data_IF_617503326755
#
_entry.id   IF_617503326755
#
_cell.length_a   1.000
_cell.length_b   1.000
_cell.length_c   1.000
_cell.angle_alpha   90.00
_cell.angle_beta   90.00
_cell.angle_gamma   90.00
#
_symmetry.space_group_name_H-M   'P 1'
#
loop_
_entity.id
_entity.type
_entity.pdbx_description
1 polymer ?
#
# COMPACT_ATOMS: atom_id res chain seq x y z
N UNK A 1 -19.30 -19.50 21.46
CA UNK A 1 -18.15 -19.48 20.53
C UNK A 1 -17.52 -17.99 21.06
N UNK A 2 -16.01 -18.39 21.42
CA UNK A 2 -15.05 -17.20 21.19
C UNK A 2 -15.07 -16.56 19.71
N UNK A 3 -15.33 -15.17 19.48
CA UNK A 3 -14.87 -14.79 18.45
C UNK A 3 -13.74 -15.00 17.69
N UNK A 4 -13.51 -15.25 16.80
CA UNK A 4 -12.27 -15.59 16.17
C UNK A 4 -11.83 -14.28 15.76
N UNK A 5 -10.89 -13.36 16.31
CA UNK A 5 -10.24 -12.78 15.70
C UNK A 5 -9.55 -12.77 14.99
N UNK A 6 -9.86 -12.46 13.54
CA UNK A 6 -8.39 -12.41 12.49
C UNK A 6 -7.28 -11.78 12.92
N UNK A 7 -6.16 -12.46 12.61
CA UNK A 7 -4.87 -11.46 12.56
C UNK A 7 -5.01 -10.29 10.87
N UNK A 8 -4.17 -8.83 11.81
CA UNK A 8 -4.47 -7.99 10.42
C UNK A 8 -3.49 -8.20 9.63
N UNK A 9 -3.25 -8.07 8.39
CA UNK A 9 -2.54 -8.01 7.21
C UNK A 9 -2.87 -6.33 6.66
N UNK A 10 -2.07 -5.52 7.21
CA UNK A 10 -2.49 -3.94 6.29
C UNK A 10 -1.40 -3.41 5.85
N UNK A 11 -1.96 -3.55 4.31
CA UNK A 11 -0.86 -3.50 3.44
C UNK A 11 -0.96 -2.03 2.26
N UNK A 12 -0.17 -1.52 2.18
CA UNK A 12 0.43 -0.23 1.47
C UNK A 12 0.48 -0.57 -0.56
N UNK A 13 -0.43 -0.29 -0.99
CA UNK A 13 0.39 -0.36 -3.10
C UNK A 13 0.44 0.86 -2.80
N UNK A 14 2.10 0.86 -3.68
CA UNK A 14 2.50 2.05 -4.52
C UNK A 14 3.13 1.37 -5.62
N UNK A 15 3.56 2.80 -6.72
CA UNK A 15 3.70 2.25 -7.85
C UNK A 15 3.24 3.58 -8.99
N UNK A 16 3.91 3.40 -10.38
CA UNK A 16 3.94 4.29 -11.47
C UNK A 16 2.39 3.96 -11.78
N UNK A 17 1.66 5.04 -12.24
CA UNK A 17 0.15 4.71 -13.40
C UNK A 17 0.18 3.86 -14.22
N UNK A 18 -0.95 2.98 -14.10
CA UNK A 18 -0.73 1.70 -14.94
C UNK A 18 -0.25 0.45 -14.66
N UNK A 19 0.75 0.65 -13.35
CA UNK A 19 1.73 -0.09 -13.03
C UNK A 19 0.79 -1.66 -12.78
N UNK A 20 -0.47 -1.68 -12.88
CA UNK A 20 -1.29 -3.04 -11.76
C UNK A 20 -1.69 -2.96 -10.52
N UNK A 21 -1.58 -1.82 -9.37
CA UNK A 21 -1.54 -1.47 -8.31
C UNK A 21 -3.14 -2.06 -7.68
N UNK A 22 -4.20 -2.02 -8.19
CA UNK A 22 -5.40 -2.16 -7.97
C UNK A 22 -5.80 -3.35 -8.52
N UNK A 23 -5.27 -3.61 -9.29
CA UNK A 23 -5.25 -5.65 -9.64
C UNK A 23 -4.34 -6.28 -9.15
N UNK A 24 -3.26 -5.78 -8.44
CA UNK A 24 -2.57 -6.34 -7.66
C UNK A 24 -3.26 -6.83 -6.23
N UNK A 25 -4.20 -5.02 -5.50
CA UNK A 25 -4.79 -5.41 -4.48
C UNK A 25 -5.89 -6.48 -4.92
N UNK A 26 -7.04 -6.37 -5.86
CA UNK A 26 -7.81 -7.42 -6.14
C UNK A 26 -7.60 -8.93 -5.81
N UNK A 27 -5.91 -9.19 -6.60
CA UNK A 27 -6.05 -10.64 -6.48
C UNK A 27 -5.58 -10.53 -4.80
N UNK A 28 -5.00 -10.21 -4.69
CA UNK A 28 -4.34 -9.90 -2.48
C UNK A 28 -6.01 -10.29 -1.88
N UNK A 29 -6.90 -9.34 -1.75
CA UNK A 29 -8.05 -9.49 -1.61
C UNK A 29 -8.88 -10.77 -1.76
N UNK A 30 -8.69 -11.38 -3.21
CA UNK A 30 -9.23 -12.43 -3.95
C UNK A 30 -10.69 -11.97 -3.83
N UNK A 31 -10.85 -10.72 -4.01
CA UNK A 31 -12.34 -9.97 -4.85
C UNK A 31 -12.09 -8.95 -5.37
N UNK A 32 -13.28 -8.53 -6.07
CA UNK A 32 -12.85 -7.31 -7.00
C UNK A 32 -13.40 -5.50 -6.76
N UNK A 33 -12.17 -5.45 -5.82
CA UNK A 33 -12.68 -4.47 -4.33
C UNK A 33 -12.32 -2.96 -5.42
N UNK A 34 -11.27 -2.77 -6.54
CA UNK A 34 -10.66 -2.04 -6.45
C UNK A 34 -10.65 -1.54 -8.26
N UNK A 35 -11.22 -0.74 -8.88
CA UNK A 35 -11.66 -0.48 -10.26
C UNK A 35 -10.67 -0.49 -11.43
N UNK A 36 -9.99 -1.97 -11.79
CA UNK A 36 -8.79 -1.87 -12.18
C UNK A 36 -9.30 -1.94 -13.93
N UNK A 37 -9.15 -0.80 -14.76
CA UNK A 37 -9.71 -0.61 -15.93
C UNK A 37 -8.64 0.06 -17.07
N UNK A 38 -8.51 -1.01 -17.94
CA UNK A 38 -7.53 0.09 -19.18
C UNK A 38 -8.24 1.18 -19.55
N UNK A 39 -8.27 2.18 -19.12
CA UNK A 39 -8.58 3.55 -19.85
C UNK A 39 -7.52 4.74 -19.42
N UNK A 40 -7.76 5.62 -21.30
CA UNK A 40 -7.15 6.66 -21.22
C UNK A 40 -7.25 8.06 -20.22
N UNK A 41 -8.14 7.73 -19.55
CA UNK A 41 -8.25 8.99 -18.44
C UNK A 41 -7.88 7.80 -17.56
N UNK A 42 -7.02 8.43 -16.38
CA UNK A 42 -7.00 7.76 -15.26
C UNK A 42 -7.82 7.07 -13.89
N UNK A 43 -8.26 6.23 -13.67
CA UNK A 43 -9.08 5.38 -13.23
C UNK A 43 -9.19 6.32 -11.78
N UNK A 44 -8.10 5.87 -11.29
CA UNK A 44 -7.63 6.41 -9.62
C UNK A 44 -7.21 7.20 -9.42
N UNK A 45 -8.40 8.21 -9.37
CA UNK A 45 -7.44 9.91 -8.88
C UNK A 45 -7.60 9.85 -7.63
N UNK A 46 -7.71 9.24 -7.08
CA UNK A 46 -8.03 9.32 -5.57
C UNK A 46 -7.53 7.94 -4.74
N UNK A 47 -7.22 7.96 -3.68
CA UNK A 47 -6.71 6.66 -2.61
C UNK A 47 -7.65 5.86 -2.67
N UNK A 48 -8.10 4.17 -2.63
CA UNK A 48 -8.83 3.37 -2.18
C UNK A 48 -8.35 2.42 -1.24
N UNK A 49 -9.83 2.06 -0.48
CA UNK A 49 -9.04 1.02 0.49
C UNK A 49 -10.21 -0.11 0.53
N UNK A 50 -9.31 -1.18 0.71
CA UNK A 50 -10.29 -2.51 0.64
C UNK A 50 -10.11 -3.24 1.53
N UNK A 51 -10.92 -3.98 1.90
CA UNK A 51 -10.34 -5.41 2.97
C UNK A 51 -11.28 -6.36 3.16
N UNK A 52 -10.52 -7.11 3.14
CA UNK A 52 -11.42 -8.76 2.89
C UNK A 52 -10.39 -9.42 4.03
N UNK A 53 -11.81 -10.47 4.32
CA UNK A 53 -11.27 -12.00 5.03
C UNK A 53 -10.61 -13.21 3.98
N UNK A 54 -9.34 -13.64 4.75
CA UNK A 54 -8.93 -14.67 3.21
C UNK A 54 -8.15 -15.29 4.34
N UNK A 55 -8.04 -17.11 4.00
CA UNK A 55 -6.83 -17.64 4.71
C UNK A 55 -7.23 -17.27 6.59
N UNK A 56 -7.97 -17.28 6.83
CA UNK A 56 -7.68 -17.13 8.67
C UNK A 56 -6.74 -15.58 8.98
N UNK A 57 -6.81 -14.58 7.48
CA UNK A 57 -6.31 -13.28 8.16
C UNK A 57 -7.67 -12.35 7.30
N UNK A 58 -7.50 -10.66 8.32
CA UNK A 58 -8.23 -9.96 7.67
C UNK A 58 -6.84 -9.47 6.99
N UNK A 59 -6.93 -9.20 5.65
CA UNK A 59 -6.19 -8.16 4.99
C UNK A 59 -6.88 -6.70 4.79
N UNK A 60 -6.28 -5.63 5.04
CA UNK A 60 -6.62 -4.11 4.23
C UNK A 60 -5.39 -3.72 3.26
N UNK A 61 -5.84 -3.34 2.32
CA UNK A 61 -5.50 -2.70 0.94
C UNK A 61 -5.36 -1.21 0.61
N UNK A 62 -4.87 -0.22 1.44
CA UNK A 62 -4.58 0.99 0.63
C UNK A 62 -3.51 1.07 -1.12
N UNK A 63 -5.18 0.99 -1.68
CA UNK A 63 -4.62 1.41 -2.94
C UNK A 63 -4.00 2.82 -3.23
N UNK A 64 -2.97 3.27 -3.81
CA UNK A 64 -2.30 4.81 -3.75
C UNK A 64 -2.49 5.33 -5.24
N UNK A 65 -3.08 6.62 -5.48
CA UNK A 65 -3.06 7.32 -6.98
C UNK A 65 -1.31 6.75 -7.49
N UNK A 66 -1.41 6.51 -9.26
CA UNK A 66 -0.16 6.61 -9.44
C UNK A 66 0.95 7.59 -9.76
N UNK A 67 2.03 7.63 -9.82
CA UNK A 67 3.14 8.88 -9.40
C UNK A 67 3.19 9.82 -10.30
N UNK A 68 2.34 9.40 -11.86
CA UNK A 68 2.37 10.20 -12.98
C UNK A 68 0.98 10.73 -13.56
N UNK A 69 0.23 10.98 -12.24
CA UNK A 69 -1.01 11.60 -13.38
C UNK A 69 -0.97 12.75 -14.00
N UNK A 70 -1.40 13.11 -14.92
CA UNK A 70 -0.96 14.46 -15.98
C UNK A 70 -1.28 16.05 -14.94
N UNK A 71 0.22 16.10 -15.12
CA UNK A 71 0.09 17.65 -14.86
C UNK A 71 -0.90 18.77 -14.56
N UNK A 72 -1.31 18.31 -15.88
CA UNK A 72 -2.48 19.44 -16.24
C UNK A 72 -4.12 19.15 -16.23
N UNK A 73 -3.87 18.41 -15.33
CA UNK A 73 -5.64 17.13 -14.66
C UNK A 73 -5.18 17.71 -12.76
N UNK A 74 -4.44 18.39 -12.58
CA UNK A 74 -3.96 18.79 -10.89
C UNK A 74 -3.46 20.03 -10.83
N UNK A 75 -4.43 20.56 -10.00
CA UNK A 75 -3.62 20.94 -8.86
C UNK A 75 -3.21 20.08 -7.86
N UNK A 76 -1.83 20.10 -7.50
CA UNK A 76 -1.12 19.23 -7.08
C UNK A 76 -1.40 17.81 -6.36
N UNK A 77 -1.29 16.91 -6.88
CA UNK A 77 -0.85 15.59 -6.14
C UNK A 77 0.25 15.72 -5.36
N UNK A 78 -0.03 15.88 -4.53
CA UNK A 78 0.87 16.01 -3.17
C UNK A 78 1.36 14.80 -2.60
N UNK A 79 2.27 13.68 -3.00
CA UNK A 79 2.89 12.94 -2.52
C UNK A 79 2.85 12.67 -1.11
N UNK A 80 3.15 13.12 -0.23
CA UNK A 80 3.48 13.60 0.64
C UNK A 80 1.85 13.23 1.43
N UNK A 81 0.92 13.90 0.79
CA UNK A 81 -0.24 14.04 1.43
C UNK A 81 -1.21 12.32 1.34
N UNK A 82 -0.64 12.05 0.20
CA UNK A 82 -1.17 10.45 0.26
C UNK A 82 -0.77 9.26 0.86
N UNK A 83 1.06 9.71 1.44
CA UNK A 83 1.29 9.17 2.30
C UNK A 83 0.87 9.19 3.47
N UNK A 84 0.43 10.22 3.83
CA UNK A 84 0.05 11.03 5.13
C UNK A 84 -1.69 10.48 5.23
N UNK A 85 -2.58 10.45 4.31
CA UNK A 85 -3.40 9.15 4.23
C UNK A 85 -3.33 8.13 4.03
N UNK A 86 -2.11 7.21 4.11
CA UNK A 86 -1.62 6.22 4.20
C UNK A 86 -1.24 5.52 5.96
N UNK A 87 -1.02 6.82 6.41
CA UNK A 87 -0.58 6.28 7.65
C UNK A 87 -1.79 6.53 8.71
N UNK A 88 -2.94 7.21 8.43
CA UNK A 88 -4.33 7.13 8.64
C UNK A 88 -4.86 5.56 8.65
N UNK A 89 -4.81 5.39 7.24
CA UNK A 89 -5.40 4.10 6.69
C UNK A 89 -4.65 2.91 7.56
N UNK A 90 -3.87 2.78 7.62
CA UNK A 90 -2.75 1.93 8.21
C UNK A 90 -2.34 1.74 9.92
N UNK A 91 -3.34 3.13 10.31
CA UNK A 91 -3.25 3.09 12.03
C UNK A 91 -3.06 1.69 12.69
N UNK A 92 -2.42 1.04 13.42
CA UNK A 92 -1.39 1.88 14.29
C UNK A 92 -0.17 1.66 13.55
N UNK A 93 0.23 1.28 12.06
CA UNK A 93 1.42 0.82 11.19
C UNK A 93 1.48 0.01 9.95
N UNK A 94 1.80 -0.35 9.20
CA UNK A 94 1.95 -1.12 8.14
C UNK A 94 2.96 -2.55 8.32
N UNK A 95 2.14 -3.62 7.98
CA UNK A 95 2.95 -4.63 7.96
C UNK A 95 3.51 -4.84 6.42
N UNK A 96 3.30 -4.43 5.36
CA UNK A 96 4.19 -4.18 3.91
C UNK A 96 3.50 -2.69 3.66
N UNK A 97 4.89 -2.79 2.71
CA UNK A 97 4.61 -1.95 1.31
C UNK A 97 5.12 -2.59 -0.20
N UNK A 98 4.10 -2.86 -0.98
CA UNK A 98 4.01 -3.28 -2.14
C UNK A 98 4.56 -2.32 -3.23
N UNK A 99 5.50 -2.32 -3.44
CA UNK A 99 5.97 -2.24 -4.88
C UNK A 99 5.33 -2.72 -5.86
N UNK A 100 4.25 -1.78 -6.65
CA UNK A 100 4.32 -2.80 -8.27
C UNK A 100 5.18 -2.34 -9.32
N UNK A 101 6.05 -3.17 -9.95
CA UNK A 101 6.53 -2.64 -11.58
C UNK A 101 6.08 -3.56 -12.50
N UNK A 102 5.86 -2.96 -13.68
CA UNK A 102 5.31 -3.55 -14.84
C UNK A 102 6.24 -4.02 -15.46
N UNK A 103 6.31 -5.12 -16.00
CA UNK A 103 7.25 -5.49 -16.72
C UNK A 103 7.00 -4.92 -18.25
N UNK A 104 5.80 -5.14 -18.70
CA UNK A 104 6.10 -4.05 -20.18
C UNK A 104 6.59 -2.62 -19.85
N UNK A 105 7.15 -2.11 -18.47
CA UNK A 105 7.97 -0.74 -18.59
C UNK A 105 8.94 -0.96 -18.19
N UNK A 106 10.04 0.28 -18.85
CA UNK A 106 11.64 0.36 -18.08
C UNK A 106 10.97 1.27 -17.05
N UNK A 107 12.26 0.89 -15.83
CA UNK A 107 12.33 2.13 -14.85
C UNK A 107 12.50 3.51 -15.29
N UNK A 108 11.86 4.32 -14.69
CA UNK A 108 11.67 5.74 -15.13
C UNK A 108 12.77 6.55 -13.95
N UNK A 109 12.89 7.70 -14.43
CA UNK A 109 13.09 8.61 -13.63
C UNK A 109 12.20 9.14 -11.92
N UNK A 110 11.09 8.99 -12.60
CA UNK A 110 9.58 8.97 -11.73
C UNK A 110 9.76 8.16 -11.01
N UNK A 111 9.93 6.66 -11.44
CA UNK A 111 9.84 5.59 -10.05
C UNK A 111 10.91 5.57 -9.42
N UNK A 112 12.15 6.18 -9.80
CA UNK A 112 13.43 6.60 -9.01
C UNK A 112 13.04 7.80 -7.50
N UNK A 113 12.49 9.14 -8.62
CA UNK A 113 12.22 10.68 -7.87
C UNK A 113 10.89 9.56 -6.52
N UNK A 114 9.60 8.58 -7.02
CA UNK A 114 8.91 8.10 -5.68
C UNK A 114 9.99 7.09 -4.21
N UNK A 115 10.43 6.54 -4.85
CA UNK A 115 11.57 5.90 -4.14
C UNK A 115 12.19 7.06 -2.51
N UNK A 116 12.74 8.06 -3.36
CA UNK A 116 13.55 9.28 -2.82
C UNK A 116 12.45 9.85 -2.01
N UNK A 117 11.45 10.02 -2.32
CA UNK A 117 10.48 10.81 -1.83
C UNK A 117 9.86 9.81 -0.45
N UNK A 118 9.82 8.86 -0.82
CA UNK A 118 9.69 7.21 0.28
C UNK A 118 10.53 7.18 1.31
N UNK A 119 12.26 6.91 0.64
CA UNK A 119 13.22 7.60 1.22
C UNK A 119 13.09 8.15 2.62
N UNK A 120 12.89 9.73 1.77
CA UNK A 120 12.66 11.27 2.66
C UNK A 120 11.51 10.71 4.21
N UNK A 121 10.24 10.32 3.67
CA UNK A 121 9.49 10.19 4.55
C UNK A 121 8.99 9.51 5.60
N UNK A 122 9.81 8.22 5.34
CA UNK A 122 9.78 6.50 5.88
C UNK A 122 11.66 6.65 6.43
N UNK A 123 12.50 7.03 5.89
CA UNK A 123 13.60 6.46 5.63
C UNK A 123 13.86 5.12 5.17
N UNK A 124 15.43 4.58 5.16
CA UNK A 124 15.59 3.67 5.01
C UNK A 124 15.07 2.34 4.86
N UNK A 125 14.72 2.20 6.61
CA UNK A 125 14.03 1.23 7.03
C UNK A 125 12.48 1.05 7.14
N UNK A 126 12.15 1.29 5.86
CA UNK A 126 10.86 1.10 5.45
C UNK A 126 10.82 0.14 4.32
N UNK A 127 12.23 -0.22 3.80
CA UNK A 127 12.69 -1.09 2.99
C UNK A 127 12.22 -2.43 3.66
N UNK A 128 13.03 -2.52 4.99
CA UNK A 128 12.72 -3.82 5.76
C UNK A 128 11.18 -4.69 5.62
N UNK A 129 10.38 -3.77 5.20
CA UNK A 129 8.87 -4.05 5.03
C UNK A 129 8.33 -4.26 3.81
N UNK A 130 9.21 -3.57 2.58
CA UNK A 130 8.83 -3.36 1.40
C UNK A 130 8.94 -5.30 0.28
N UNK A 131 7.75 -5.53 -0.24
CA UNK A 131 7.93 -6.31 -1.41
C UNK A 131 7.88 -5.81 -2.58
N UNK A 132 8.70 -6.45 -3.78
CA UNK A 132 8.15 -6.10 -4.96
C UNK A 132 7.11 -6.75 -5.79
N UNK A 133 6.53 -6.53 -6.67
CA UNK A 133 5.35 -7.05 -7.27
C UNK A 133 5.51 -6.82 -8.73
N UNK A 134 5.76 -7.64 -9.43
CA UNK A 134 5.80 -8.06 -10.60
C UNK A 134 4.86 -7.96 -11.74
N UNK A 135 3.96 -7.12 -12.43
CA UNK A 135 2.92 -7.33 -13.14
C UNK A 135 3.20 -7.06 -14.48
N UNK A 136 2.33 -8.09 -15.07
CA UNK A 136 2.49 -7.78 -16.29
C UNK A 136 3.61 -8.69 -17.07
N UNK A 137 3.88 -9.74 -16.33
CA UNK A 137 4.90 -10.85 -16.92
C UNK A 137 4.23 -12.08 -16.48
N UNK A 138 4.84 -13.23 -17.84
CA UNK A 138 4.25 -14.33 -17.32
C UNK A 138 4.91 -15.18 -16.20
N UNK A 139 4.52 -16.43 -15.65
CA UNK A 139 5.12 -17.21 -14.71
C UNK A 139 6.37 -17.71 -14.54
N UNK A 140 7.56 -16.97 -15.28
CA UNK A 140 8.69 -17.02 -15.90
C UNK A 140 10.01 -16.31 -14.61
N UNK A 141 10.43 -17.23 -13.84
CA UNK A 141 11.31 -17.01 -12.67
C UNK A 141 12.74 -16.98 -13.18
N UNK A 142 12.85 -16.99 -14.44
CA UNK A 142 14.31 -16.93 -15.31
C UNK A 142 14.24 -15.34 -16.09
N UNK A 143 13.28 -15.55 -16.17
CA UNK A 143 13.02 -13.91 -16.79
C UNK A 143 12.87 -12.96 -15.94
N UNK A 144 12.28 -13.20 -14.65
CA UNK A 144 12.51 -11.83 -13.76
C UNK A 144 13.85 -11.81 -13.21
N UNK A 145 14.52 -12.99 -12.73
CA UNK A 145 15.75 -13.09 -12.65
C UNK A 145 16.78 -12.43 -13.46
N UNK A 146 16.55 -12.29 -15.02
CA UNK A 146 17.86 -11.36 -15.44
C UNK A 146 17.31 -9.77 -15.01
N UNK A 147 15.82 -9.26 -15.18
CA UNK A 147 15.25 -8.45 -15.01
C UNK A 147 16.23 -7.56 -13.70
N UNK A 148 15.57 -8.16 -12.98
CA UNK A 148 16.22 -7.79 -11.34
C UNK A 148 18.01 -7.67 -11.66
N UNK A 149 18.32 -7.99 -12.54
CA UNK A 149 19.86 -7.77 -12.60
C UNK A 149 20.46 -7.07 -14.18
N UNK A 150 19.46 -6.75 -14.56
CA UNK A 150 19.81 -5.54 -16.07
C UNK A 150 20.45 -4.16 -15.35
N UNK A 151 19.51 -3.34 -14.07
CA UNK A 151 19.46 -2.08 -14.28
C UNK A 151 20.35 -1.99 -12.73
N UNK A 152 21.47 -1.08 -12.42
CA UNK A 152 21.97 -1.31 -10.86
C UNK A 152 20.97 -0.85 -10.00
N UNK A 153 20.13 0.41 -10.44
CA UNK A 153 18.68 0.45 -9.53
C UNK A 153 17.77 -0.29 -8.88
N UNK A 154 17.65 -1.15 -10.15
CA UNK A 154 16.80 -2.13 -9.76
C UNK A 154 17.59 -3.88 -8.85
N UNK A 155 19.12 -3.95 -9.04
CA UNK A 155 19.78 -4.63 -8.22
C UNK A 155 19.58 -4.20 -6.79
N UNK A 156 19.70 -2.85 -6.38
CA UNK A 156 20.13 -2.18 -5.29
C UNK A 156 18.59 -2.12 -4.40
N UNK A 157 17.26 -2.24 -5.38
CA UNK A 157 16.62 -1.80 -4.79
C UNK A 157 15.87 -3.42 -4.09
N UNK A 158 16.44 -4.32 -5.12
CA UNK A 158 16.10 -5.69 -4.58
C UNK A 158 16.57 -6.33 -3.57
N UNK A 159 18.12 -5.85 -3.33
CA UNK A 159 19.22 -5.79 -2.14
C UNK A 159 18.22 -5.38 -0.96
N UNK A 160 17.94 -4.45 -1.26
CA UNK A 160 17.61 -3.15 -0.14
C UNK A 160 15.96 -3.75 0.36
N UNK A 161 14.66 -5.00 -0.01
CA UNK A 161 14.00 -5.28 -0.44
C UNK A 161 14.52 -6.77 0.43
N UNK A 162 15.70 -7.62 0.69
CA UNK A 162 16.00 -8.82 1.32
C UNK A 162 15.66 -9.73 -0.26
N UNK A 163 15.36 -9.53 -1.64
CA UNK A 163 15.05 -10.24 -2.50
C UNK A 163 13.29 -11.09 -2.40
N UNK A 164 12.80 -9.92 -1.67
CA UNK A 164 11.46 -10.46 -1.55
C UNK A 164 10.46 -9.63 -3.06
N UNK A 165 10.57 -10.44 -3.91
CA UNK A 165 9.73 -10.21 -5.24
C UNK A 165 8.99 -11.72 -5.42
N UNK A 166 7.94 -11.15 -6.14
CA UNK A 166 7.21 -11.71 -6.77
C UNK A 166 6.02 -11.61 -8.22
N UNK A 167 5.75 -12.32 -8.78
CA UNK A 167 4.95 -12.69 -10.58
C UNK A 167 3.67 -12.48 -9.82
N UNK A 168 2.83 -11.34 -10.43
CA UNK A 168 1.47 -11.41 -10.33
C UNK A 168 0.44 -11.79 -11.72
N UNK A 169 1.49 -12.30 -12.55
CA UNK A 169 0.89 -12.50 -13.65
C UNK A 169 0.98 -11.73 -14.85
N UNK A 170 0.68 -12.06 -16.01
CA UNK A 170 0.34 -11.33 -17.19
C UNK A 170 -1.17 -11.03 -17.74
N UNK A 171 -1.83 -11.91 -16.93
CA UNK A 171 -3.55 -11.96 -17.29
C UNK A 171 -3.89 -10.47 -16.70
N UNK A 172 -4.99 -9.54 -17.63
CA UNK A 172 -5.26 -8.38 -17.13
C UNK A 172 -6.53 -8.90 -16.37
N UNK A 173 -7.07 -10.20 -15.97
CA UNK A 173 -8.65 -10.51 -15.72
C UNK A 173 -8.08 -10.83 -14.22
N UNK A 174 -7.05 -12.05 -14.25
CA UNK A 174 -6.78 -12.99 -13.43
C UNK A 174 -5.09 -13.10 -13.00
N UNK A 175 -5.10 -13.09 -11.70
CA UNK A 175 -3.53 -13.47 -10.85
C UNK A 175 -3.72 -14.98 -10.77
N UNK A 176 -2.72 -15.64 -11.02
CA UNK A 176 -2.75 -17.34 -10.72
C UNK A 176 -2.65 -17.32 -9.25
N UNK A 177 -2.61 -18.46 -8.42
CA UNK A 177 -2.84 -18.71 -7.52
C UNK A 177 -1.95 -19.02 -6.74
N UNK A 178 -0.86 -19.70 -7.30
CA UNK A 178 0.21 -19.84 -6.79
C UNK A 178 1.11 -18.43 -6.74
N UNK A 179 0.88 -17.83 -7.62
CA UNK A 179 1.38 -16.28 -7.34
C UNK A 179 1.13 -15.61 -6.43
N UNK A 180 -0.45 -15.80 -5.71
CA UNK A 180 -0.70 -15.11 -4.94
C UNK A 180 -0.80 -15.21 -3.12
N UNK A 181 -0.27 -17.07 -3.54
CA UNK A 181 -0.07 -17.96 -2.23
C UNK A 181 1.27 -17.58 -2.18
N UNK A 182 2.54 -17.34 -3.15
CA UNK A 182 3.77 -16.89 -3.31
C UNK A 182 4.07 -15.69 -2.75
N UNK A 183 3.00 -14.46 -2.66
CA UNK A 183 3.16 -13.36 -2.15
C UNK A 183 2.62 -13.52 -0.30
N UNK A 184 1.60 -14.23 -0.23
CA UNK A 184 1.73 -14.74 1.72
C UNK A 184 2.05 -15.02 1.81
N UNK A 185 3.25 -16.36 1.52
CA UNK A 185 4.40 -16.89 2.00
C UNK A 185 5.63 -15.87 2.64
N UNK A 186 5.63 -14.86 1.38
CA UNK A 186 6.70 -14.05 1.40
C UNK A 186 6.33 -13.02 2.87
N UNK A 187 4.97 -12.87 2.92
CA UNK A 187 4.63 -11.53 3.49
C UNK A 187 4.33 -12.28 4.93
N UNK A 188 3.88 -13.66 5.20
CA UNK A 188 3.97 -14.05 6.52
C UNK A 188 5.25 -13.91 7.05
N UNK A 189 6.56 -14.54 6.24
CA UNK A 189 8.03 -14.40 6.20
C UNK A 189 8.39 -13.02 6.93
N UNK A 190 8.26 -12.28 5.96
CA UNK A 190 8.24 -10.59 6.33
C UNK A 190 7.75 -10.45 7.79
N UNK A 191 6.59 -10.56 8.04
CA UNK A 191 5.93 -10.33 9.61
C UNK A 191 6.90 -10.86 10.68
N UNK A 192 7.04 -12.38 10.41
CA UNK A 192 7.93 -13.28 11.36
C UNK A 192 9.06 -12.52 11.72
N UNK A 193 10.10 -12.05 10.66
CA UNK A 193 11.15 -12.01 10.39
C UNK A 193 10.99 -10.59 11.51
N UNK A 194 10.59 -9.99 10.89
CA UNK A 194 10.43 -8.51 11.72
C UNK A 194 9.70 -8.40 13.37
N UNK A 195 8.76 -9.37 13.86
CA UNK A 195 8.20 -10.04 14.83
C UNK A 195 9.18 -10.17 15.88
N UNK A 196 10.25 -11.28 15.02
CA UNK A 196 11.57 -10.89 15.79
C UNK A 196 12.64 -10.64 15.98
N UNK A 197 12.58 -9.22 15.51
CA UNK A 197 13.60 -7.91 15.86
C UNK A 197 12.27 -7.19 16.82
N UNK A 198 11.61 -7.31 17.44
CA UNK A 198 10.27 -6.48 18.43
C UNK A 198 9.37 -5.68 17.84
N UNK A 199 9.24 -5.94 16.04
CA UNK A 199 8.52 -5.12 15.36
C UNK A 199 7.87 -5.35 14.51
N UNK A 200 6.60 -6.40 14.95
CA UNK A 200 5.36 -6.59 13.72
C UNK A 200 5.01 -6.07 12.69
N UNK A 201 5.00 -4.40 13.04
CA UNK A 201 4.81 -3.96 11.85
C UNK A 201 5.64 -2.46 11.90
N UNK A 202 5.11 -1.53 10.89
CA UNK A 202 6.31 -0.95 10.55
C UNK A 202 5.58 0.44 11.35
N UNK A 203 6.44 1.35 12.30
CA UNK A 203 5.93 2.57 12.98
C UNK A 203 6.74 3.86 12.61
N UNK A 204 5.84 5.23 12.88
CA UNK A 204 6.30 6.27 12.21
C UNK A 204 5.79 7.24 13.02
N UNK A 205 6.56 8.17 13.90
CA UNK A 205 6.07 9.33 14.43
C UNK A 205 4.95 9.93 14.90
N UNK A 206 3.93 10.14 13.08
CA UNK A 206 2.70 9.79 13.37
C UNK A 206 1.72 9.35 13.31
N UNK A 207 2.13 7.85 13.60
CA UNK A 207 1.16 6.90 14.00
C UNK A 207 0.37 7.28 15.21
N UNK A 208 1.01 7.23 16.46
CA UNK A 208 0.22 7.94 17.44
C UNK A 208 -1.08 8.82 17.29
N UNK A 209 -0.91 9.88 16.73
CA UNK A 209 -1.48 10.96 16.26
C UNK A 209 -2.33 10.72 15.12
N UNK A 210 -2.17 9.46 14.25
CA UNK A 210 -3.02 9.12 13.39
C UNK A 210 -4.60 8.37 13.96
N UNK A 211 -3.57 7.05 14.73
CA UNK A 211 -4.48 6.35 15.66
C UNK A 211 -5.37 7.18 16.31
N UNK A 212 -5.08 8.01 17.32
CA UNK A 212 -5.83 9.18 17.97
C UNK A 212 -7.12 9.49 17.19
N UNK A 213 -6.80 9.90 15.77
CA UNK A 213 -7.57 10.61 15.39
C UNK A 213 -8.97 9.52 14.40
N UNK A 214 -8.50 7.99 14.14
CA UNK A 214 -8.72 7.19 13.99
C UNK A 214 -9.87 6.61 15.10
N UNK A 215 -9.62 6.42 16.26
CA UNK A 215 -10.55 5.89 17.46
C UNK A 215 -11.52 7.14 17.39
N UNK A 216 -11.71 8.48 17.59
CA UNK A 216 -12.13 9.59 17.57
C UNK A 216 -13.27 9.70 16.93
N UNK A 217 -12.70 9.18 15.42
CA UNK A 217 -13.70 8.92 14.19
C UNK A 217 -14.44 8.04 14.47
N UNK A 218 -14.11 6.86 14.64
CA UNK A 218 -14.71 5.79 14.80
C UNK A 218 -15.69 5.95 16.11
N UNK A 219 -15.38 6.41 17.46
CA UNK A 219 -16.09 6.73 18.13
C UNK A 219 -17.50 7.92 18.12
N UNK A 220 -17.33 8.88 17.16
CA UNK A 220 -18.25 10.01 16.55
C UNK A 220 -19.13 8.83 15.63
N UNK A 221 -18.90 8.00 14.89
CA UNK A 221 -19.77 7.42 13.95
C UNK A 221 -20.07 6.39 14.59
N UNK A 222 -19.80 5.78 15.62
CA UNK A 222 -20.36 4.54 16.35
C UNK A 222 -22.19 5.23 17.22
N UNK A 223 -21.42 6.56 17.94
CA UNK A 223 -22.75 7.67 18.25
C UNK A 223 -23.45 7.97 17.27
N UNK A 224 -23.73 7.88 16.37
CA UNK A 224 -24.45 8.47 15.31
C UNK A 224 -25.11 7.01 14.52
N UNK A 225 -24.28 6.05 15.04
CA UNK A 225 -25.05 4.70 14.28
C UNK A 225 -24.83 3.33 15.23
N UNK A 226 -25.64 3.46 16.11
CA UNK A 226 -25.35 2.51 17.39
C UNK A 226 -25.49 1.22 17.12
N UNK A 227 -25.91 0.96 15.77
CA UNK A 227 -26.24 -0.99 15.66
C UNK A 227 -24.87 -1.43 14.73
N UNK A 228 -23.94 -0.30 15.08
CA UNK A 228 -22.58 -0.86 14.05
C UNK A 228 -21.68 -1.29 15.07
N UNK A 229 -20.94 -2.55 14.50
CA UNK A 229 -19.88 -2.92 15.21
C UNK A 229 -18.63 -2.31 15.07
N UNK A 230 -17.80 -2.26 16.32
CA UNK A 230 -17.00 -1.76 16.31
C UNK A 230 -15.95 -1.85 15.26
N UNK A 231 -15.89 -3.20 15.18
CA UNK A 231 -14.82 -3.20 13.86
C UNK A 231 -15.23 -3.08 12.16
N UNK A 232 -16.58 -2.77 11.91
CA UNK A 232 -17.25 -2.12 11.17
C UNK A 232 -17.05 -0.68 10.53
N UNK A 233 -17.21 -0.22 12.19
CA UNK A 233 -16.74 1.36 12.29
C UNK A 233 -15.52 1.77 11.90
N UNK A 234 -14.75 1.22 11.94
CA UNK A 234 -13.64 1.04 11.72
C UNK A 234 -13.16 1.18 9.73
N UNK A 235 -13.57 0.09 9.29
CA UNK A 235 -13.65 0.08 8.00
C UNK A 235 -14.01 0.88 7.70
N UNK A 236 -15.11 1.48 8.54
CA UNK A 236 -16.13 2.62 7.01
C UNK A 236 -15.28 4.00 7.20
N UNK A 237 -14.91 4.04 8.44
CA UNK A 237 -14.42 5.95 8.52
C UNK A 237 -12.55 5.57 8.16
N UNK A 238 -12.52 4.17 7.90
CA UNK A 238 -10.83 4.39 7.40
C UNK A 238 -11.34 4.38 5.37
N UNK A 239 -11.97 3.89 5.09
CA UNK A 239 -12.70 4.16 3.55
C UNK A 239 -13.30 5.59 3.30
N UNK A 240 -14.02 6.14 4.25
CA UNK A 240 -14.27 7.86 4.33
C UNK A 240 -13.29 8.64 4.30
N UNK A 241 -12.16 8.51 5.60
CA UNK A 241 -10.36 9.07 5.53
C UNK A 241 -9.40 8.88 4.66
N UNK A 242 -9.73 8.13 3.16
CA UNK A 242 -8.76 7.38 1.72
C UNK A 242 -9.58 8.54 0.45
N UNK A 243 -10.66 8.83 0.97
CA UNK A 243 -12.00 9.33 0.04
C UNK A 243 -11.61 10.83 0.62
N UNK A 244 -10.86 11.42 1.87
CA UNK A 244 -10.99 12.65 2.57
C UNK A 244 -12.05 13.11 3.16
N UNK A 245 -12.86 11.92 3.90
CA UNK A 245 -14.33 12.49 4.35
C UNK A 245 -13.79 12.46 5.30
N UNK A 246 -13.12 12.36 6.46
CA UNK A 246 -13.14 12.12 7.60
C UNK A 246 -13.05 13.74 8.47
N UNK A 247 -13.76 13.09 8.87
CA UNK A 247 -14.21 14.91 9.85
C UNK A 247 -13.22 15.83 10.64
N UNK A 248 -12.16 15.00 10.58
CA UNK A 248 -10.56 15.43 10.86
C UNK A 248 -9.50 15.49 9.70
N UNK A 249 -9.85 15.46 8.61
CA UNK A 249 -9.20 15.45 7.50
C UNK A 249 -8.29 16.58 7.49
N UNK A 250 -8.49 17.81 8.37
CA UNK A 250 -7.39 18.94 8.82
C UNK A 250 -6.70 18.77 9.58
N UNK A 251 -6.78 17.37 10.34
CA UNK A 251 -5.68 17.82 11.52
C UNK A 251 -4.71 16.67 11.05
N UNK A 252 -5.47 15.30 9.74
CA UNK A 252 -4.16 14.97 8.92
C UNK A 252 -3.12 15.27 7.89
N UNK A 253 -3.89 16.26 7.72
CA UNK A 253 -3.20 17.28 6.84
C UNK A 253 -2.15 17.99 7.43
N UNK A 254 -2.26 18.44 8.37
CA UNK A 254 -1.30 19.17 9.70
C UNK A 254 -0.69 18.00 10.36
N UNK A 255 -0.60 16.83 10.08
CA UNK A 255 1.20 15.86 10.14
C UNK A 255 1.68 15.93 9.10
N UNK A 256 2.49 17.38 9.07
CA UNK A 256 4.03 17.58 8.79
C UNK A 256 4.86 17.09 9.09
N UNK A 257 6.23 16.96 8.70
CA UNK A 257 7.70 17.13 9.09
C UNK A 257 7.75 18.54 8.69
N UNK A 258 8.91 19.40 9.99
CA UNK A 258 9.06 20.84 8.75
C UNK A 258 10.79 20.33 8.48
N UNK A 259 11.02 19.45 8.47
CA UNK A 259 12.14 18.79 8.06
C UNK A 259 12.27 18.14 6.77
N UNK A 260 10.97 17.54 6.29
CA UNK A 260 10.95 17.23 5.34
C UNK A 260 10.46 17.38 4.07
N UNK A 261 11.02 19.03 4.10
CA UNK A 261 11.15 19.55 2.67
C UNK A 261 12.22 21.03 3.23
N UNK A 262 13.02 20.89 3.61
CA UNK A 262 14.47 22.19 2.91
C UNK A 262 15.44 21.41 1.99
N UNK A 263 14.82 21.02 0.96
CA UNK A 263 15.82 20.51 -0.08
C UNK A 263 16.10 22.34 -0.71
N UNK A 264 16.89 23.01 -0.70
CA UNK A 264 17.32 24.21 -1.17
C UNK A 264 17.84 24.14 -3.05
#
# INVERSE_FOLDING_TARGET
AQAITLKERRIILIGKLGAGKSHSGNGILGKPEFESKRCWSSVTRQCKYGSAARDGFLYRIYDTPGVNSPEELQTTVNVEEDIRRCLYCTSPGFHAIVLVLSAAERITKEDLQMLKKLDGLLGESAYKYMILVISKLENDENELGKMLCEAPEIVKLNVKCNSRHVIFGDDPKNIPFECVRKFDDILTKLIKENEWQGKEYYTHKYYEKATRILEKDKEDYMRDHPNVSEGEAFEIVRSRATEGFSPRDTELRGLKDPNCCSIS
#
